data_IF_635461452948
#
_entry.id   IF_635461452948
#
_cell.length_a   1.000
_cell.length_b   1.000
_cell.length_c   1.000
_cell.angle_alpha   90.00
_cell.angle_beta   90.00
_cell.angle_gamma   90.00
#
_symmetry.space_group_name_H-M   'P 1'
#
loop_
_entity.id
_entity.type
_entity.pdbx_description
1 polymer ?
#
# COMPACT_ATOMS: atom_id res chain seq x y z
N UNK A 1 69.87 -4.51 27.11
CA UNK A 1 68.49 -5.14 26.31
C UNK A 1 67.73 -3.57 26.81
N UNK A 2 67.17 -2.84 25.71
CA UNK A 2 66.34 -1.87 26.19
C UNK A 2 65.03 -2.16 26.16
N UNK A 3 64.21 -1.59 26.71
CA UNK A 3 62.76 -1.29 26.80
C UNK A 3 62.72 0.24 26.89
N UNK A 4 62.37 1.22 26.28
CA UNK A 4 62.01 2.15 26.26
C UNK A 4 60.34 2.81 26.18
N UNK A 5 59.92 2.47 27.28
CA UNK A 5 58.47 2.92 27.30
C UNK A 5 58.14 4.02 26.77
N UNK A 6 57.99 4.31 25.45
CA UNK A 6 57.01 6.01 25.31
C UNK A 6 55.95 6.21 25.58
N UNK A 7 55.34 6.49 26.91
CA UNK A 7 53.83 7.03 26.90
C UNK A 7 53.36 7.96 26.41
N UNK A 8 52.91 8.01 25.00
CA UNK A 8 52.60 8.90 23.86
C UNK A 8 51.07 9.87 24.88
N UNK A 9 51.58 10.63 25.59
CA UNK A 9 50.76 11.77 26.08
C UNK A 9 50.22 12.73 24.82
N UNK A 10 48.75 12.62 24.64
CA UNK A 10 47.96 12.34 23.73
C UNK A 10 47.74 14.10 24.26
N UNK A 11 48.71 15.29 23.31
CA UNK A 11 48.42 16.62 23.06
C UNK A 11 46.87 17.10 23.36
N UNK A 12 46.50 18.07 24.15
CA UNK A 12 45.19 18.93 23.88
C UNK A 12 44.42 19.13 22.42
N UNK A 13 45.56 19.33 21.65
CA UNK A 13 45.12 19.51 20.03
C UNK A 13 45.14 18.05 19.37
N UNK A 14 45.41 16.84 19.73
CA UNK A 14 45.06 15.88 19.24
C UNK A 14 43.10 15.59 19.77
N UNK A 15 43.42 15.77 21.02
CA UNK A 15 42.31 15.56 21.41
C UNK A 15 41.06 16.06 20.74
N UNK A 16 41.46 17.55 20.82
CA UNK A 16 40.32 18.83 20.35
C UNK A 16 40.17 18.32 19.18
N UNK A 17 41.12 17.81 17.92
CA UNK A 17 41.07 17.31 16.42
C UNK A 17 40.01 16.04 16.50
N UNK A 18 40.55 15.15 17.75
CA UNK A 18 39.83 13.94 17.20
C UNK A 18 38.07 13.60 17.33
N UNK A 19 37.97 14.85 18.51
CA UNK A 19 36.76 15.54 18.82
C UNK A 19 35.68 15.89 17.92
N UNK A 20 36.59 17.12 16.80
CA UNK A 20 35.56 17.64 15.93
C UNK A 20 35.77 16.76 14.86
N UNK A 21 36.28 15.63 14.74
CA UNK A 21 36.24 14.87 13.53
C UNK A 21 34.83 14.06 14.02
N UNK A 22 35.28 13.34 15.30
CA UNK A 22 33.29 12.45 15.95
C UNK A 22 32.06 12.96 15.83
N UNK A 23 32.25 14.47 15.97
CA UNK A 23 31.36 15.59 15.99
C UNK A 23 30.36 15.54 14.38
N UNK A 24 31.79 15.87 13.42
CA UNK A 24 31.52 15.86 11.96
C UNK A 24 31.10 14.77 11.20
N UNK A 25 31.62 13.31 11.61
CA UNK A 25 31.23 12.31 11.27
C UNK A 25 29.64 11.89 11.93
N UNK A 26 29.45 12.29 12.90
CA UNK A 26 27.49 12.50 13.57
C UNK A 26 27.21 13.30 12.69
N UNK A 27 27.09 13.83 11.83
CA UNK A 27 26.68 15.11 11.21
C UNK A 27 26.39 15.03 9.89
N UNK A 28 26.86 13.85 9.23
CA UNK A 28 26.53 13.35 8.19
C UNK A 28 25.08 12.49 8.14
N UNK A 29 24.43 13.20 7.94
CA UNK A 29 22.77 12.57 7.40
C UNK A 29 22.96 12.22 6.68
N UNK A 30 22.91 10.93 5.56
CA UNK A 30 23.05 9.84 5.17
C UNK A 30 21.52 10.16 4.61
N UNK A 31 21.88 10.71 3.29
CA UNK A 31 20.10 10.72 2.47
C UNK A 31 19.65 9.56 2.34
N UNK A 32 18.13 9.12 2.33
CA UNK A 32 18.08 8.09 2.02
C UNK A 32 17.91 7.51 0.71
N UNK A 33 18.33 6.45 -0.06
CA UNK A 33 18.74 6.08 -1.12
C UNK A 33 17.93 4.61 -1.05
N UNK A 34 17.90 4.25 -2.45
CA UNK A 34 17.29 2.44 -2.75
C UNK A 34 16.40 2.44 -3.53
N UNK A 35 15.77 1.20 -3.96
CA UNK A 35 15.02 1.28 -4.84
C UNK A 35 13.51 0.57 -3.96
N UNK A 36 12.50 0.96 -4.08
CA UNK A 36 11.13 0.34 -3.26
C UNK A 36 10.05 -0.09 -4.32
N UNK A 37 9.59 -1.64 -4.19
CA UNK A 37 8.83 -1.59 -4.94
C UNK A 37 7.13 -1.54 -4.20
N UNK A 38 6.29 -0.56 -4.65
CA UNK A 38 5.03 0.11 -4.30
C UNK A 38 3.98 -1.06 -4.94
N UNK A 39 3.21 -1.96 -4.47
CA UNK A 39 1.88 -2.08 -5.02
C UNK A 39 0.64 -1.84 -4.61
N UNK A 40 -0.03 -1.03 -6.08
CA UNK A 40 -0.78 -0.42 -5.88
C UNK A 40 -2.32 -1.00 -7.03
N UNK A 41 -2.71 -0.97 -8.30
CA UNK A 41 -3.86 -1.97 -8.25
C UNK A 41 -3.79 -1.64 -9.72
N UNK A 42 -5.22 -1.69 -9.98
CA UNK A 42 -5.89 -2.36 -10.96
C UNK A 42 -5.29 -0.78 -12.32
N UNK A 43 -4.91 -1.21 -13.91
CA UNK A 43 -4.47 -0.02 -14.36
C UNK A 43 -6.22 1.16 -14.64
N UNK A 44 -5.76 2.19 -14.89
CA UNK A 44 -6.55 3.46 -14.51
C UNK A 44 -7.53 3.58 -13.35
N UNK A 45 -7.23 2.25 -12.32
CA UNK A 45 -7.72 2.79 -11.20
C UNK A 45 -7.46 3.54 -9.69
N UNK A 46 -7.65 4.10 -9.02
CA UNK A 46 -7.15 5.10 -8.01
C UNK A 46 -6.06 4.88 -6.88
N UNK A 47 -5.73 3.43 -7.23
CA UNK A 47 -4.37 3.22 -6.42
C UNK A 47 -3.27 3.40 -7.50
N UNK A 48 -3.55 3.03 -8.32
CA UNK A 48 -2.27 3.29 -9.44
C UNK A 48 -1.94 4.47 -9.33
N UNK A 49 -3.00 5.73 -9.83
CA UNK A 49 -2.77 6.78 -9.76
C UNK A 49 -2.60 7.61 -8.80
N UNK A 50 -2.67 7.35 -7.73
CA UNK A 50 -2.30 7.62 -6.34
C UNK A 50 -0.24 7.08 -6.19
N UNK A 51 -0.48 6.00 -6.11
CA UNK A 51 0.92 5.09 -6.32
C UNK A 51 2.10 6.04 -7.29
N UNK A 52 1.26 6.49 -8.14
CA UNK A 52 2.44 7.23 -9.34
C UNK A 52 2.34 8.50 -9.08
N UNK A 53 2.22 9.35 -8.60
CA UNK A 53 1.97 10.75 -8.01
C UNK A 53 2.62 10.61 -6.72
N UNK A 54 2.57 9.60 -6.17
CA UNK A 54 3.60 9.44 -4.89
C UNK A 54 5.05 9.13 -4.67
N UNK A 55 5.41 8.04 -5.42
CA UNK A 55 6.64 7.89 -6.43
C UNK A 55 7.17 9.21 -6.95
N UNK A 56 6.19 9.63 -8.12
CA UNK A 56 7.33 11.15 -8.34
C UNK A 56 7.39 12.21 -7.72
N UNK A 57 6.51 11.91 -6.18
CA UNK A 57 6.86 13.15 -5.22
C UNK A 57 7.91 12.86 -4.26
N UNK A 58 8.18 11.17 -4.10
CA UNK A 58 8.97 10.71 -3.65
C UNK A 58 10.39 11.32 -4.53
N UNK A 59 10.51 11.17 -5.81
CA UNK A 59 11.42 11.28 -6.65
C UNK A 59 11.97 12.50 -6.80
N UNK A 60 11.23 13.43 -6.40
CA UNK A 60 11.47 14.92 -6.62
C UNK A 60 12.02 15.23 -5.70
N UNK A 61 11.80 14.79 -4.76
CA UNK A 61 12.35 14.99 -2.70
C UNK A 61 13.37 14.46 -2.61
N UNK A 62 14.17 13.10 -2.87
CA UNK A 62 14.72 12.40 -2.50
C UNK A 62 15.52 11.54 -3.93
N UNK A 63 16.21 12.06 -4.80
CA UNK A 63 16.66 12.17 -5.95
C UNK A 63 17.47 10.55 -6.03
N UNK A 64 17.78 10.48 -4.60
CA UNK A 64 18.39 8.83 -5.07
C UNK A 64 17.86 7.67 -4.30
N UNK A 65 16.33 7.92 -4.23
CA UNK A 65 15.30 6.86 -3.69
C UNK A 65 14.55 6.78 -5.68
N UNK A 66 14.44 5.57 -5.77
CA UNK A 66 13.94 5.16 -7.02
C UNK A 66 12.26 4.04 -6.40
N UNK A 67 11.17 4.43 -6.83
CA UNK A 67 10.05 3.66 -6.35
C UNK A 67 8.98 3.45 -7.69
N UNK A 68 9.21 2.02 -8.23
CA UNK A 68 8.38 1.28 -8.84
C UNK A 68 7.07 0.70 -8.64
N UNK A 69 6.02 1.59 -9.02
CA UNK A 69 4.82 1.32 -8.62
C UNK A 69 4.40 -0.14 -10.08
N UNK A 70 3.96 -0.87 -9.09
CA UNK A 70 3.07 -2.35 -9.47
C UNK A 70 1.76 -2.45 -9.49
N UNK A 71 1.18 -2.71 -10.60
CA UNK A 71 0.61 -2.95 -10.97
C UNK A 71 -0.40 -4.31 -10.37
N UNK A 72 -1.41 -3.98 -10.17
CA UNK A 72 -2.13 -5.40 -9.30
C UNK A 72 -3.40 -5.30 -9.22
N UNK A 73 -4.12 -6.58 -8.53
CA UNK A 73 -5.15 -6.75 -8.45
C UNK A 73 -6.41 -5.76 -7.72
N UNK A 74 -5.49 -4.92 -6.47
CA UNK A 74 -5.48 -4.51 -5.45
C UNK A 74 -5.40 -5.02 -3.79
N UNK A 75 -6.13 -5.01 -3.09
CA UNK A 75 -5.78 -4.87 -1.34
C UNK A 75 -5.42 -6.16 -1.04
N UNK A 76 -5.78 -7.28 -1.77
CA UNK A 76 -5.83 -8.79 -1.49
C UNK A 76 -4.38 -9.35 -1.85
N UNK A 77 -4.13 -8.71 -3.25
CA UNK A 77 -3.11 -9.29 -3.73
C UNK A 77 -2.27 -8.79 -3.43
N UNK A 78 -2.00 -6.90 -3.31
CA UNK A 78 -0.82 -6.49 -3.17
C UNK A 78 -0.03 -7.08 -1.43
N UNK A 79 -1.13 -7.60 -0.51
CA UNK A 79 -0.80 -7.90 1.12
C UNK A 79 -0.82 -9.33 0.45
N UNK A 80 -0.77 -10.16 0.02
CA UNK A 80 0.21 -11.58 -0.49
C UNK A 80 1.50 -11.07 -1.23
N UNK A 81 1.89 -10.15 -2.01
CA UNK A 81 2.69 -10.03 -1.98
C UNK A 81 3.47 -9.28 -1.58
N UNK A 82 3.53 -8.62 -0.15
CA UNK A 82 4.00 -8.17 0.58
C UNK A 82 4.32 -9.34 1.39
N UNK A 83 3.98 -10.29 2.17
CA UNK A 83 3.55 -11.64 2.89
C UNK A 83 4.99 -12.35 1.96
N UNK A 84 5.47 -12.41 0.83
CA UNK A 84 6.19 -12.77 0.17
C UNK A 84 7.59 -12.21 -0.05
N UNK A 85 7.90 -10.89 0.46
CA UNK A 85 8.79 -10.12 -0.45
C UNK A 85 8.58 -9.62 -1.31
N UNK A 86 7.84 -9.86 -2.47
CA UNK A 86 7.89 -9.92 -3.90
C UNK A 86 7.66 -7.97 -4.08
N UNK A 87 7.25 -7.74 -3.04
CA UNK A 87 6.99 -5.92 -2.46
C UNK A 87 7.56 -5.21 -1.69
N UNK A 88 7.50 -4.33 -1.53
CA UNK A 88 8.57 -3.74 -0.23
C UNK A 88 7.28 -2.45 0.53
N UNK A 89 6.70 -2.42 -0.20
CA UNK A 89 5.08 -1.57 0.01
C UNK A 89 4.20 -2.02 -0.43
N UNK A 90 2.78 -1.88 -0.38
CA UNK A 90 1.58 -1.95 -0.70
C UNK A 90 0.32 -0.88 0.10
N UNK A 91 -0.70 -0.84 -1.05
CA UNK A 91 -1.93 0.01 -0.75
C UNK A 91 -2.86 -1.05 -0.24
N UNK A 92 -3.69 -1.01 0.73
CA UNK A 92 -4.66 -1.67 1.20
C UNK A 92 -6.04 -0.87 1.60
N UNK A 93 -6.62 -1.79 1.95
CA UNK A 93 -8.31 -1.04 2.74
C UNK A 93 -7.94 -1.77 4.10
N UNK A 94 -8.18 -0.77 4.88
CA UNK A 94 -7.81 -1.43 6.66
C UNK A 94 -8.71 -2.97 7.11
N UNK A 95 -9.83 -3.09 6.50
CA UNK A 95 -10.40 -4.25 6.87
C UNK A 95 -10.08 -5.52 6.01
N UNK A 96 -9.55 -4.76 4.92
CA UNK A 96 -8.96 -5.99 4.18
C UNK A 96 -7.65 -6.57 5.08
N UNK A 97 -7.10 -5.66 5.46
CA UNK A 97 -5.65 -5.79 6.15
C UNK A 97 -5.81 -6.29 7.54
N UNK A 98 -6.74 -5.95 7.99
CA UNK A 98 -6.93 -6.94 9.62
C UNK A 98 -7.84 -8.15 9.64
N UNK A 99 -8.53 -8.08 8.52
CA UNK A 99 -8.56 -10.00 7.76
C UNK A 99 -7.71 -10.88 8.04
N UNK A 100 -6.93 -10.14 7.08
CA UNK A 100 -5.47 -10.59 6.74
C UNK A 100 -4.81 -11.11 7.85
N UNK A 101 -4.38 -10.24 8.71
CA UNK A 101 -3.62 -10.17 10.01
C UNK A 101 -4.34 -11.28 10.73
N UNK A 102 -6.09 -11.37 10.58
CA UNK A 102 -6.43 -12.15 11.76
C UNK A 102 -6.69 -14.02 11.10
N UNK A 103 -6.41 -13.72 10.27
CA UNK A 103 -6.28 -15.43 9.21
C UNK A 103 -4.96 -15.81 9.04
N UNK A 104 -4.02 -14.97 8.99
CA UNK A 104 -2.70 -15.24 8.16
C UNK A 104 -1.74 -15.41 9.02
N UNK A 105 -0.27 -16.06 8.95
CA UNK A 105 0.62 -16.24 9.71
C UNK A 105 1.27 -14.58 10.61
N UNK A 106 1.61 -14.60 11.34
CA UNK A 106 1.62 -13.53 12.52
C UNK A 106 3.73 -12.46 11.68
N UNK A 107 4.50 -13.81 11.62
CA UNK A 107 5.80 -13.76 11.13
C UNK A 107 5.94 -12.87 9.79
N UNK A 108 4.95 -13.31 8.64
CA UNK A 108 4.88 -12.38 7.65
C UNK A 108 3.96 -11.49 7.79
N UNK A 109 2.85 -11.13 8.56
CA UNK A 109 1.80 -9.94 8.99
C UNK A 109 2.56 -8.86 8.06
N UNK A 110 2.37 -7.78 7.16
CA UNK A 110 2.60 -6.40 6.96
C UNK A 110 2.11 -5.43 8.24
N UNK A 111 2.91 -4.75 7.41
CA UNK A 111 3.21 -3.54 9.50
C UNK A 111 2.03 -2.07 8.22
N UNK A 112 1.36 -1.38 9.29
CA UNK A 112 1.26 -0.68 9.06
C UNK A 112 1.74 1.02 9.09
N UNK A 113 1.96 1.44 7.92
CA UNK A 113 3.03 2.62 8.24
C UNK A 113 2.22 4.17 8.42
N UNK A 114 1.12 4.13 7.07
CA UNK A 114 0.10 5.49 7.06
C UNK A 114 -1.44 5.33 6.90
N UNK A 115 -2.25 6.13 6.90
CA UNK A 115 -3.60 6.07 6.38
C UNK A 115 -3.27 7.24 5.36
N UNK A 116 -3.45 7.40 4.25
CA UNK A 116 -3.24 7.76 3.42
C UNK A 116 -4.28 8.75 2.17
N UNK A 117 -5.38 7.94 2.46
CA UNK A 117 -6.81 8.15 2.37
C UNK A 117 -7.97 7.72 2.80
N UNK A 118 -9.25 8.29 2.95
CA UNK A 118 -10.22 7.63 2.85
C UNK A 118 -10.95 6.81 1.31
N UNK A 119 -11.33 5.89 1.62
CA UNK A 119 -12.35 5.02 0.73
C UNK A 119 -13.51 4.62 1.01
N UNK A 120 -14.92 5.21 0.76
CA UNK A 120 -16.16 5.12 1.05
C UNK A 120 -16.65 3.91 -0.01
N UNK A 121 -17.18 2.93 0.30
CA UNK A 121 -18.11 2.23 -0.38
C UNK A 121 -18.84 2.44 -0.86
N UNK A 122 -19.19 2.63 -2.17
CA UNK A 122 -20.04 3.49 -2.86
C UNK A 122 -21.34 2.16 -3.85
N UNK A 123 -22.73 2.33 -3.64
CA UNK A 123 -23.34 1.34 -4.21
C UNK A 123 -24.00 2.33 -5.30
N UNK A 124 -23.85 2.18 -6.80
CA UNK A 124 -23.85 2.83 -7.71
C UNK A 124 -25.29 2.56 -8.74
N UNK A 125 -26.96 3.32 -8.86
CA UNK A 125 -27.46 2.19 -9.62
C UNK A 125 -27.83 3.49 -10.71
N UNK A 126 -28.36 2.96 -12.01
CA UNK A 126 -28.69 3.73 -12.77
C UNK A 126 -29.97 4.64 -12.32
N UNK A 127 -30.40 5.83 -12.81
CA UNK A 127 -30.91 6.72 -12.62
C UNK A 127 -32.83 6.02 -12.39
N UNK A 128 -32.81 5.54 -13.99
CA UNK A 128 -33.89 4.94 -14.30
C UNK A 128 -34.07 3.35 -13.33
N UNK A 129 -33.52 2.95 -12.53
CA UNK A 129 -33.71 2.37 -11.42
C UNK A 129 -34.59 2.52 -10.33
N UNK A 130 -35.51 0.81 -10.47
CA UNK A 130 -36.35 0.66 -9.53
C UNK A 130 -35.88 0.59 -8.24
N UNK A 131 -34.75 0.41 -8.21
CA UNK A 131 -33.91 0.49 -6.99
C UNK A 131 -33.69 1.70 -5.78
N UNK A 132 -33.84 1.55 -4.92
CA UNK A 132 -34.12 2.26 -3.71
C UNK A 132 -33.73 2.47 -2.85
N UNK A 133 -33.69 0.89 -2.21
CA UNK A 133 -32.61 0.55 -0.88
C UNK A 133 -31.75 -0.95 -1.24
N UNK A 134 -31.30 -1.63 -0.52
CA UNK A 134 -29.92 -2.57 -0.48
C UNK A 134 -30.73 -4.29 -0.61
N UNK A 135 -31.96 -3.88 -0.11
CA UNK A 135 -32.56 -5.19 -0.37
C UNK A 135 -33.45 -4.83 -1.42
N UNK A 136 -33.32 -4.23 -2.52
CA UNK A 136 -34.03 -4.15 -3.57
C UNK A 136 -32.89 -4.89 -4.92
N UNK A 137 -31.54 -5.03 -4.28
CA UNK A 137 -30.71 -5.89 -5.08
C UNK A 137 -30.68 -7.53 -4.96
N UNK A 138 -31.85 -7.56 -4.39
CA UNK A 138 -31.91 -9.20 -4.28
C UNK A 138 -32.61 -9.78 -5.80
N UNK A 139 -31.97 -11.21 -6.14
CA UNK A 139 -31.92 -11.60 -7.72
C UNK A 139 -31.73 -10.96 -8.54
N UNK A 140 -31.13 -9.49 -8.65
CA UNK A 140 -30.43 -8.74 -9.13
C UNK A 140 -29.09 -9.03 -9.90
N UNK A 141 -28.54 -8.44 -10.95
CA UNK A 141 -27.03 -8.82 -11.31
C UNK A 141 -26.07 -7.72 -10.87
N UNK A 142 -25.30 -7.91 -9.57
CA UNK A 142 -24.53 -6.64 -9.10
C UNK A 142 -23.17 -6.86 -9.65
N UNK A 143 -22.55 -5.89 -10.63
CA UNK A 143 -21.25 -5.62 -10.44
C UNK A 143 -20.04 -5.48 -8.84
N UNK A 144 -19.25 -6.34 -8.40
CA UNK A 144 -18.96 -6.14 -7.32
C UNK A 144 -17.49 -5.54 -6.92
N UNK A 145 -17.15 -5.22 -8.11
CA UNK A 145 -15.63 -4.82 -8.50
C UNK A 145 -14.75 -6.46 -9.11
N UNK A 146 -13.72 -5.57 -8.95
CA UNK A 146 -12.69 -6.46 -9.57
C UNK A 146 -12.37 -7.75 -8.40
N UNK A 147 -12.50 -8.87 -9.39
CA UNK A 147 -11.37 -10.23 -8.12
C UNK A 147 -10.65 -9.95 -7.29
N UNK A 148 -10.87 -9.99 -6.13
CA UNK A 148 -9.64 -9.71 -4.94
C UNK A 148 -9.08 -8.43 -4.42
N UNK A 149 -10.21 -7.61 -5.16
CA UNK A 149 -10.41 -5.97 -5.06
C UNK A 149 -10.53 -5.58 -3.59
N UNK A 150 -10.27 -4.57 -2.99
CA UNK A 150 -10.81 -4.19 -1.33
C UNK A 150 -12.43 -4.05 -1.31
N UNK A 151 -12.98 -3.45 -2.35
CA UNK A 151 -14.35 -3.31 -2.83
C UNK A 151 -15.35 -4.72 -3.16
N UNK A 152 -14.43 -5.77 -3.70
CA UNK A 152 -15.07 -7.13 -3.52
C UNK A 152 -15.46 -7.41 -2.05
N UNK A 153 -14.27 -7.14 -1.33
CA UNK A 153 -14.18 -7.90 0.01
C UNK A 153 -15.26 -7.42 1.00
N UNK A 154 -14.83 -6.35 1.01
CA UNK A 154 -15.58 -4.89 1.91
C UNK A 154 -17.35 -5.37 1.45
N UNK A 155 -17.71 -5.38 0.05
CA UNK A 155 -18.92 -5.28 -1.04
C UNK A 155 -19.62 -6.83 -0.18
N UNK A 156 -18.74 -7.64 -0.33
CA UNK A 156 -19.44 -9.24 0.06
C UNK A 156 -20.01 -8.85 1.57
N UNK A 157 -19.08 -8.30 2.39
CA UNK A 157 -19.57 -8.31 4.02
C UNK A 157 -21.24 -7.11 4.03
N UNK A 158 -20.90 -6.33 2.83
CA UNK A 158 -22.39 -5.41 2.80
C UNK A 158 -23.57 -6.33 2.67
N UNK A 159 -23.29 -6.91 1.64
CA UNK A 159 -24.17 -8.50 0.94
C UNK A 159 -24.84 -9.15 2.16
N UNK A 160 -23.58 -9.75 2.63
CA UNK A 160 -24.01 -10.85 3.56
C UNK A 160 -24.86 -10.37 5.01
N UNK A 161 -24.55 -9.00 5.61
CA UNK A 161 -25.52 -7.76 6.58
C UNK A 161 -26.93 -7.63 5.89
N UNK A 162 -27.06 -7.48 4.81
CA UNK A 162 -28.25 -7.43 4.39
C UNK A 162 -29.01 -8.31 3.74
N UNK A 163 -28.69 -9.29 4.54
CA UNK A 163 -29.30 -11.28 3.99
C UNK A 163 -29.11 -11.55 2.78
N UNK A 164 -28.53 -10.97 1.62
CA UNK A 164 -28.81 -11.07 0.48
C UNK A 164 -27.48 -11.82 0.03
N UNK A 165 -27.88 -13.40 0.26
CA UNK A 165 -26.88 -14.43 0.21
C UNK A 165 -27.23 -15.06 -1.14
N UNK A 166 -26.51 -14.99 -2.44
CA UNK A 166 -26.81 -14.81 -3.04
C UNK A 166 -26.77 -14.24 -4.42
N UNK A 167 -26.40 -13.11 -4.48
CA UNK A 167 -26.41 -12.10 -5.45
C UNK A 167 -25.33 -12.21 -6.56
N UNK A 168 -26.10 -12.33 -7.58
CA UNK A 168 -24.70 -13.04 -8.56
C UNK A 168 -24.33 -11.89 -8.75
N UNK A 169 -22.95 -12.02 -8.52
CA UNK A 169 -21.70 -10.81 -8.42
C UNK A 169 -20.68 -11.41 -9.85
N UNK A 170 -21.36 -10.39 -10.66
CA UNK A 170 -20.19 -10.95 -11.81
C UNK A 170 -19.15 -9.68 -11.61
N UNK A 171 -17.65 -10.38 -12.17
CA UNK A 171 -16.83 -9.61 -12.48
C UNK A 171 -16.82 -8.90 -13.48
N UNK A 172 -17.52 -8.05 -13.87
CA UNK A 172 -17.55 -7.07 -15.14
C UNK A 172 -15.71 -6.61 -15.60
N UNK A 173 -15.53 -7.32 -16.28
CA UNK A 173 -14.42 -6.88 -16.94
C UNK A 173 -14.20 -5.15 -17.45
N UNK A 174 -13.84 -4.06 -16.52
CA UNK A 174 -13.13 -3.06 -16.80
C UNK A 174 -13.93 -2.02 -17.90
N UNK A 175 -14.92 -2.04 -18.05
CA UNK A 175 -15.95 -1.01 -18.87
C UNK A 175 -17.38 -0.81 -18.78
N UNK A 176 -17.24 0.19 -17.73
CA UNK A 176 -19.32 0.68 -17.66
C UNK A 176 -19.89 1.84 -18.58
N UNK A 177 -18.34 1.70 -19.37
CA UNK A 177 -18.92 2.79 -20.55
C UNK A 177 -18.89 2.06 -21.71
N UNK A 178 -19.10 1.23 -22.29
CA UNK A 178 -19.36 0.35 -23.23
C UNK A 178 -20.70 -0.53 -23.92
N UNK A 179 -21.65 -0.72 -23.05
CA UNK A 179 -22.22 -1.23 -22.79
C UNK A 179 -24.14 -0.32 -22.70
N UNK A 180 -23.93 0.77 -22.85
CA UNK A 180 -24.90 2.07 -22.98
C UNK A 180 -25.45 2.22 -23.76
N UNK A 181 -25.84 1.01 -25.28
CA UNK A 181 -26.69 0.98 -26.61
C UNK A 181 -27.00 -0.65 -26.68
N UNK A 182 -28.17 -0.59 -26.48
CA UNK A 182 -29.08 -1.72 -26.50
C UNK A 182 -30.62 -1.84 -25.87
#
# INVERSE_FOLDING_TARGET
>A
MMIRNRSGELSRRAFIAATAVLVAACSIRSEPSGRLRLAAGQRGGLYLAFAEILADRIQARYPSITVDVVSTEGSVDNIALLRTGEVDMGLSLADVAERDRASGPEATAPVAVARVYENYLQVIVRDSSAVQRLSDLRGKQVSGGAAGSGSSVTGQVLFDAAGLMGVDQRVLDGDLGSRAGG
#
